data_IF_468276745675
#
_entry.id   IF_468276745675
#
_cell.length_a   1.000
_cell.length_b   1.000
_cell.length_c   1.000
_cell.angle_alpha   90.00
_cell.angle_beta   90.00
_cell.angle_gamma   90.00
#
_symmetry.space_group_name_H-M   'P 1'
#
loop_
_entity.id
_entity.type
_entity.pdbx_description
1 polymer ?
#
# COMPACT_ATOMS: atom_id res chain seq x y z
N UNK A 1 39.78 -14.28 -3.58
CA UNK A 1 38.71 -14.52 -3.37
C UNK A 1 37.48 -13.72 -3.21
N UNK A 2 36.42 -13.84 -3.91
CA UNK A 2 35.48 -12.22 -4.10
C UNK A 2 34.36 -12.79 -3.05
N UNK A 3 34.55 -11.51 -2.33
CA UNK A 3 33.47 -11.34 -1.38
C UNK A 3 32.46 -10.67 -1.88
N UNK A 4 31.14 -11.60 -2.24
CA UNK A 4 30.14 -11.06 -2.86
C UNK A 4 29.54 -10.16 -1.80
N UNK A 5 29.54 -8.81 -2.00
CA UNK A 5 29.15 -8.11 -1.00
C UNK A 5 27.69 -7.40 -0.93
N UNK A 6 27.15 -7.84 -2.78
CA UNK A 6 25.60 -7.60 -2.74
C UNK A 6 24.28 -8.87 -2.64
N UNK A 7 23.69 -8.41 -1.24
CA UNK A 7 22.70 -9.06 -1.45
C UNK A 7 21.76 -8.99 -3.04
N UNK A 8 22.10 -10.16 -3.76
CA UNK A 8 21.37 -10.13 -4.82
C UNK A 8 20.36 -9.39 -5.14
N UNK A 9 19.99 -8.12 -5.68
CA UNK A 9 18.87 -7.27 -5.58
C UNK A 9 18.20 -7.86 -7.17
N UNK A 10 17.10 -8.81 -6.59
CA UNK A 10 16.36 -9.59 -7.40
C UNK A 10 15.03 -8.13 -8.24
N UNK A 11 15.26 -7.12 -8.01
CA UNK A 11 14.38 -5.58 -8.29
C UNK A 11 15.12 -5.70 -9.44
N UNK A 12 13.86 -4.97 -10.63
CA UNK A 12 14.80 -4.39 -11.89
C UNK A 12 14.56 -2.65 -11.40
N UNK A 13 15.91 -2.43 -11.61
CA UNK A 13 16.32 -1.10 -11.35
C UNK A 13 16.31 0.01 -12.52
N UNK A 14 15.85 1.10 -12.42
CA UNK A 14 15.80 2.08 -13.66
C UNK A 14 17.76 2.79 -13.22
N UNK A 15 18.88 2.77 -14.26
CA UNK A 15 19.62 3.25 -14.84
C UNK A 15 19.58 4.70 -15.52
N UNK A 16 20.08 5.55 -15.32
CA UNK A 16 20.44 6.51 -16.10
C UNK A 16 21.62 6.74 -15.91
N UNK A 17 22.43 6.87 -17.21
CA UNK A 17 23.22 7.25 -17.97
C UNK A 17 24.40 8.89 -18.05
N UNK A 18 25.62 9.35 -17.32
CA UNK A 18 25.62 10.39 -17.65
C UNK A 18 25.61 11.20 -19.23
N UNK A 19 25.69 10.39 -20.14
CA UNK A 19 25.16 10.41 -21.81
C UNK A 19 23.94 10.64 -21.71
N UNK A 20 23.04 10.58 -21.36
CA UNK A 20 21.91 10.63 -21.42
C UNK A 20 20.73 9.39 -21.54
N UNK A 21 21.36 8.23 -21.90
CA UNK A 21 21.01 7.20 -22.06
C UNK A 21 20.56 6.83 -20.93
N UNK A 22 19.69 5.76 -20.98
CA UNK A 22 18.74 4.95 -19.88
C UNK A 22 18.23 3.88 -20.18
N UNK A 23 18.34 3.06 -19.14
CA UNK A 23 18.00 1.70 -19.48
C UNK A 23 17.56 0.74 -18.19
N UNK A 24 16.51 -0.12 -18.25
CA UNK A 24 15.98 -1.29 -17.09
C UNK A 24 16.86 -2.47 -17.15
N UNK A 25 17.54 -2.88 -16.00
CA UNK A 25 18.19 -3.91 -15.92
C UNK A 25 18.30 -4.45 -13.90
N UNK A 26 18.67 -5.78 -13.85
CA UNK A 26 18.76 -6.27 -12.55
C UNK A 26 20.20 -5.87 -12.35
N UNK A 27 20.70 -5.46 -11.36
CA UNK A 27 22.00 -5.52 -10.71
C UNK A 27 22.83 -6.63 -10.32
N UNK A 28 23.66 -7.44 -10.63
CA UNK A 28 24.27 -9.17 -10.73
C UNK A 28 25.23 -8.81 -9.66
N UNK A 29 26.01 -7.75 -9.91
CA UNK A 29 27.46 -7.78 -9.04
C UNK A 29 28.00 -5.84 -9.17
N UNK A 30 29.00 -5.89 -8.74
CA UNK A 30 29.74 -4.55 -7.94
C UNK A 30 30.77 -4.45 -7.77
N UNK A 31 32.09 -4.17 -8.44
CA UNK A 31 33.25 -3.65 -8.25
C UNK A 31 33.52 -2.29 -7.83
N UNK A 32 34.62 -2.35 -7.79
CA UNK A 32 35.12 -0.36 -7.42
C UNK A 32 34.93 0.12 -8.81
N UNK A 33 34.78 -0.31 -10.07
CA UNK A 33 35.08 0.32 -10.76
C UNK A 33 33.67 0.29 -11.82
N UNK A 34 32.90 -1.29 -11.76
CA UNK A 34 31.91 -1.31 -13.04
C UNK A 34 30.76 -1.93 -11.94
N UNK A 35 29.80 -1.43 -12.38
CA UNK A 35 28.48 -2.77 -12.50
C UNK A 35 28.15 -3.58 -13.41
N UNK A 36 27.94 -4.97 -12.79
CA UNK A 36 27.16 -5.68 -13.58
C UNK A 36 25.82 -6.03 -13.97
N UNK A 37 25.10 -6.01 -14.85
CA UNK A 37 23.79 -6.23 -14.94
C UNK A 37 23.22 -7.12 -15.65
N UNK A 38 22.31 -7.46 -15.65
CA UNK A 38 21.23 -8.57 -16.46
C UNK A 38 20.01 -7.79 -16.57
N UNK A 39 19.47 -8.07 -17.98
CA UNK A 39 18.63 -7.77 -18.91
C UNK A 39 17.39 -8.55 -18.34
N UNK A 40 17.49 -9.91 -17.93
CA UNK A 40 16.98 -10.74 -17.82
C UNK A 40 17.42 -11.50 -16.71
N UNK A 41 17.04 -11.51 -15.17
CA UNK A 41 17.47 -12.56 -14.53
C UNK A 41 17.91 -14.00 -14.55
N UNK A 42 17.18 -14.79 -15.32
CA UNK A 42 17.25 -15.95 -15.84
C UNK A 42 18.12 -16.54 -16.77
N UNK A 43 18.63 -15.22 -17.60
CA UNK A 43 19.78 -15.64 -18.86
C UNK A 43 20.90 -15.33 -18.29
N UNK A 44 21.79 -15.87 -19.02
CA UNK A 44 23.68 -15.74 -18.88
C UNK A 44 23.96 -14.70 -19.37
N UNK A 45 23.38 -13.95 -20.24
CA UNK A 45 23.70 -12.65 -20.96
C UNK A 45 23.68 -11.52 -19.74
N UNK A 46 25.09 -11.03 -19.33
CA UNK A 46 25.89 -9.95 -18.73
C UNK A 46 26.35 -8.86 -19.52
N UNK A 47 26.04 -7.82 -18.67
CA UNK A 47 27.08 -6.69 -19.46
C UNK A 47 27.50 -5.50 -18.25
N UNK A 48 28.32 -4.86 -18.80
CA UNK A 48 29.11 -4.22 -17.70
C UNK A 48 28.95 -3.01 -17.79
N UNK A 49 28.75 -1.72 -17.04
CA UNK A 49 28.59 -0.68 -16.94
C UNK A 49 29.92 0.33 -16.40
N UNK A 50 30.64 0.91 -16.55
CA UNK A 50 31.58 1.61 -15.64
C UNK A 50 30.90 2.56 -14.23
N UNK A 51 30.86 2.79 -13.33
CA UNK A 51 30.58 3.05 -12.70
C UNK A 51 30.57 4.93 -12.84
N UNK A 52 31.72 5.10 -13.53
CA UNK A 52 31.84 6.58 -13.78
C UNK A 52 30.63 7.26 -14.48
N UNK A 53 30.13 5.94 -16.06
CA UNK A 53 29.53 6.58 -16.48
C UNK A 53 27.25 6.62 -15.97
N UNK A 54 27.49 5.74 -14.95
CA UNK A 54 26.60 6.14 -14.80
C UNK A 54 25.71 7.48 -13.63
N UNK A 55 25.07 7.58 -14.07
CA UNK A 55 24.79 8.99 -13.34
C UNK A 55 23.79 9.03 -11.71
N UNK A 56 22.69 8.16 -12.14
CA UNK A 56 22.08 7.65 -11.14
C UNK A 56 21.32 5.83 -11.47
N UNK A 57 20.98 5.18 -10.09
CA UNK A 57 20.41 4.10 -10.49
C UNK A 57 19.19 4.28 -9.00
N UNK A 58 17.63 3.82 -9.61
CA UNK A 58 16.98 3.80 -8.90
C UNK A 58 16.09 2.65 -8.56
N UNK A 59 15.05 2.60 -7.64
CA UNK A 59 14.02 1.27 -7.42
C UNK A 59 13.34 1.71 -8.52
N UNK A 60 12.37 0.46 -9.38
CA UNK A 60 11.08 0.72 -9.93
C UNK A 60 9.95 0.24 -9.24
N UNK A 61 9.56 0.53 -7.67
CA UNK A 61 8.92 0.23 -6.62
C UNK A 61 8.33 1.35 -6.50
N UNK A 62 6.58 1.46 -6.41
CA UNK A 62 6.32 2.46 -5.21
C UNK A 62 7.03 2.98 -3.67
N UNK A 63 6.94 3.85 -3.55
CA UNK A 63 7.43 4.23 -1.64
C UNK A 63 6.94 5.24 -1.04
N UNK A 64 6.70 5.67 0.21
CA UNK A 64 6.40 6.52 1.11
C UNK A 64 4.68 5.83 1.13
N UNK A 65 4.20 4.64 1.01
CA UNK A 65 3.27 4.17 1.27
C UNK A 65 2.73 4.56 2.58
N UNK A 66 1.24 5.66 2.82
CA UNK A 66 1.07 5.69 3.76
C UNK A 66 -1.07 5.25 3.80
N UNK A 67 -1.44 4.97 4.89
CA UNK A 67 -2.39 5.21 5.53
C UNK A 67 -3.59 5.97 6.20
N UNK A 68 -4.77 6.79 5.92
CA UNK A 68 -5.41 7.23 6.97
C UNK A 68 -6.61 6.66 6.78
N UNK A 69 -6.59 6.27 8.02
CA UNK A 69 -8.07 5.56 8.56
C UNK A 69 -9.10 6.19 8.95
N UNK A 70 -10.46 5.79 8.19
CA UNK A 70 -11.52 6.20 9.15
C UNK A 70 -12.57 5.15 9.76
N UNK A 71 -13.82 4.79 9.63
CA UNK A 71 -14.15 3.46 10.51
C UNK A 71 -14.75 2.70 9.21
N UNK A 72 -14.98 2.73 8.43
CA UNK A 72 -15.55 2.07 7.37
C UNK A 72 -14.07 1.39 6.24
N UNK A 73 -13.29 2.45 5.87
CA UNK A 73 -12.88 3.28 5.06
C UNK A 73 -11.28 3.23 5.46
N UNK A 74 -10.20 3.27 4.21
CA UNK A 74 -8.72 3.63 4.53
C UNK A 74 -8.33 4.45 3.47
N UNK A 75 -7.88 5.43 3.63
CA UNK A 75 -7.45 6.64 2.37
C UNK A 75 -5.85 6.15 2.18
N UNK A 76 -5.34 5.53 1.05
CA UNK A 76 -3.98 5.15 0.51
C UNK A 76 -3.45 5.85 -0.07
N UNK A 77 -2.21 7.05 0.20
CA UNK A 77 -1.16 7.37 -0.88
C UNK A 77 0.63 7.00 -0.67
N UNK A 78 0.64 7.03 -1.97
CA UNK A 78 2.02 7.23 -2.39
C UNK A 78 2.88 7.68 -2.70
N UNK A 79 4.58 7.65 -3.26
CA UNK A 79 5.08 8.08 -3.65
C UNK A 79 5.21 6.98 -5.50
N UNK A 80 5.03 7.49 -6.63
CA UNK A 80 5.56 7.32 -8.25
C UNK A 80 7.06 6.70 -7.81
N UNK A 81 6.88 5.71 -8.71
CA UNK A 81 8.61 4.90 -8.62
C UNK A 81 8.87 5.62 -9.83
N UNK A 82 10.01 5.34 -10.31
CA UNK A 82 10.63 5.79 -11.83
C UNK A 82 10.60 5.06 -12.70
N UNK A 83 10.32 5.99 -14.04
CA UNK A 83 9.92 5.58 -15.05
C UNK A 83 8.26 5.62 -15.24
N UNK A 84 7.78 5.00 -16.51
CA UNK A 84 6.23 4.93 -16.61
C UNK A 84 5.47 3.97 -16.12
N UNK A 85 4.08 4.25 -15.34
CA UNK A 85 3.82 3.72 -14.40
C UNK A 85 2.00 3.51 -15.24
N UNK A 86 1.62 1.98 -15.75
CA UNK A 86 0.17 2.11 -16.57
C UNK A 86 -0.46 1.96 -15.68
N UNK A 87 -0.58 1.34 -14.40
CA UNK A 87 -1.22 1.13 -13.54
C UNK A 87 -0.93 0.42 -12.02
N UNK A 88 -1.41 1.41 -11.09
CA UNK A 88 -0.94 0.80 -9.43
C UNK A 88 -2.34 -0.23 -8.97
N UNK A 89 -1.16 -1.74 -8.43
CA UNK A 89 -2.44 -2.64 -7.67
C UNK A 89 -1.88 -2.65 -6.74
N UNK A 90 -3.07 -2.51 -5.61
CA UNK A 90 -3.17 -2.35 -4.10
C UNK A 90 -3.49 -4.02 -3.61
N UNK A 91 -2.67 -4.78 -2.74
CA UNK A 91 -2.81 -5.90 -1.86
C UNK A 91 -3.00 -5.56 -0.54
N UNK A 92 -4.00 -6.48 0.24
CA UNK A 92 -4.13 -6.31 1.36
C UNK A 92 -3.59 -7.73 1.98
N UNK A 93 -3.79 -7.93 3.09
CA UNK A 93 -4.32 -9.05 3.83
C UNK A 93 -4.34 -8.63 5.35
N UNK A 94 -5.26 -9.00 6.43
CA UNK A 94 -5.88 -8.98 7.41
C UNK A 94 -4.76 -9.75 8.88
N UNK A 95 -3.84 -10.89 8.67
CA UNK A 95 -2.79 -11.49 9.56
C UNK A 95 -2.05 -11.59 9.09
N UNK A 96 -0.74 -11.29 9.87
CA UNK A 96 0.71 -11.51 9.58
C UNK A 96 0.88 -12.78 8.91
N UNK A 97 1.52 -13.34 7.75
CA UNK A 97 1.69 -13.93 7.41
C UNK A 97 0.70 -15.04 6.76
N UNK A 98 -0.58 -14.32 6.47
CA UNK A 98 -1.30 -14.44 5.61
C UNK A 98 -0.90 -14.14 3.74
N UNK A 99 -1.34 -14.26 2.73
CA UNK A 99 -1.00 -14.53 1.33
C UNK A 99 -2.07 -13.40 1.25
N UNK A 100 -1.11 -12.19 0.04
CA UNK A 100 -1.76 -10.89 -0.29
C UNK A 100 -2.79 -11.01 -1.26
N UNK A 101 -3.54 -10.31 -0.99
CA UNK A 101 -4.74 -10.08 -2.37
C UNK A 101 -5.01 -8.94 -2.82
N UNK A 102 -5.13 -8.99 -4.09
CA UNK A 102 -5.36 -7.37 -5.17
C UNK A 102 -6.84 -7.02 -4.46
N UNK A 103 -6.89 -5.95 -4.16
CA UNK A 103 -8.19 -5.48 -3.59
C UNK A 103 -8.47 -3.96 -3.97
N UNK A 104 -7.35 -3.54 -4.98
CA UNK A 104 -8.32 -2.49 -6.11
C UNK A 104 -6.97 -2.49 -6.83
N UNK A 105 -7.37 -1.48 -7.95
CA UNK A 105 -5.99 -0.98 -8.89
C UNK A 105 -6.99 0.72 -9.22
N UNK A 106 -5.61 1.87 -9.52
CA UNK A 106 -6.00 2.73 -9.96
C UNK A 106 -4.39 3.30 -10.76
N UNK A 107 -5.28 4.24 -11.25
CA UNK A 107 -3.72 4.97 -12.19
C UNK A 107 -3.11 6.32 -11.51
N UNK A 108 -3.84 6.59 -10.36
CA UNK A 108 -3.35 7.72 -9.38
C UNK A 108 -2.60 7.09 -8.57
N UNK A 109 -2.16 8.29 -7.70
CA UNK A 109 -0.89 7.75 -6.77
C UNK A 109 -1.73 7.95 -5.39
N UNK A 110 -3.06 7.70 -5.29
CA UNK A 110 -4.08 7.37 -3.91
C UNK A 110 -5.25 6.45 -4.67
N UNK A 111 -5.79 5.90 -3.77
CA UNK A 111 -6.82 5.15 -3.55
C UNK A 111 -7.78 5.44 -2.38
N UNK A 112 -9.27 5.25 -1.92
CA UNK A 112 -9.98 4.83 -0.84
C UNK A 112 -10.33 3.70 -1.13
N UNK A 113 -10.55 2.59 0.09
CA UNK A 113 -10.52 1.05 0.19
C UNK A 113 -12.55 1.51 1.43
N UNK A 114 -13.40 1.27 0.87
CA UNK A 114 -14.50 1.09 1.49
C UNK A 114 -14.90 0.00 1.61
N UNK A 115 -15.77 -0.06 2.86
CA UNK A 115 -16.63 -1.61 2.87
C UNK A 115 -15.36 -2.43 3.68
N UNK A 116 -13.91 -1.89 4.03
CA UNK A 116 -13.80 -2.66 5.59
C UNK A 116 -14.63 -2.25 6.83
N UNK A 117 -14.37 -3.72 7.44
CA UNK A 117 -14.83 -3.79 8.84
C UNK A 117 -13.98 -2.46 10.07
N UNK A 118 -14.87 -2.07 10.94
CA UNK A 118 -14.35 -1.15 12.02
C UNK A 118 -13.54 -1.97 12.95
N UNK A 119 -12.53 -1.18 13.11
CA UNK A 119 -11.79 -1.78 14.53
C UNK A 119 -10.78 -2.85 13.99
N UNK A 120 -10.59 -2.97 12.64
CA UNK A 120 -9.73 -4.59 12.09
C UNK A 120 -8.64 -3.87 11.69
N UNK A 121 -7.37 -4.92 12.34
CA UNK A 121 -6.19 -4.39 11.20
C UNK A 121 -5.95 -4.83 9.80
N UNK A 122 -6.08 -4.27 8.77
CA UNK A 122 -5.21 -4.02 7.77
C UNK A 122 -3.73 -4.33 7.18
N UNK A 123 -2.74 -5.07 6.56
CA UNK A 123 -1.79 -4.61 6.20
C UNK A 123 -1.59 -4.46 4.64
N UNK A 124 -1.10 -3.44 3.85
CA UNK A 124 -1.21 -3.45 2.85
C UNK A 124 0.19 -2.89 2.17
N UNK A 125 0.02 -3.52 0.84
CA UNK A 125 1.40 -3.07 -0.58
C UNK A 125 0.79 -2.36 -1.23
N UNK A 126 1.71 -1.49 -2.04
CA UNK A 126 1.70 -1.01 -3.23
C UNK A 126 2.27 -2.00 -4.49
N UNK A 127 2.10 -2.00 -5.83
CA UNK A 127 2.88 -2.50 -6.82
C UNK A 127 2.44 -1.99 -7.93
N UNK A 128 3.84 -0.99 -9.31
CA UNK A 128 3.17 -0.50 -9.94
C UNK A 128 3.40 -1.28 -11.23
N UNK A 129 2.92 -1.57 -12.10
CA UNK A 129 2.39 -2.12 -13.73
C UNK A 129 3.26 -1.35 -14.32
N UNK A 130 3.86 -1.27 -15.25
CA UNK A 130 4.12 -0.57 -16.42
C UNK A 130 3.70 -0.90 -17.85
N UNK A 131 3.69 -0.44 -18.70
CA UNK A 131 3.55 -0.74 -20.22
C UNK A 131 3.62 -2.06 -20.75
N UNK A 132 4.65 -2.79 -20.11
CA UNK A 132 4.82 -4.14 -20.77
C UNK A 132 4.35 -5.24 -19.58
N UNK A 133 3.53 -4.71 -19.07
CA UNK A 133 3.16 -5.39 -17.94
C UNK A 133 3.84 -6.11 -16.85
N UNK A 134 4.68 -5.97 -17.02
CA UNK A 134 5.45 -5.66 -15.73
C UNK A 134 5.46 -5.30 -13.80
N UNK A 135 4.78 -6.35 -13.19
CA UNK A 135 4.64 -5.43 -12.05
C UNK A 135 6.01 -5.54 -11.25
N UNK A 136 6.26 -4.47 -10.50
CA UNK A 136 7.39 -3.83 -9.94
C UNK A 136 7.41 -4.51 -8.34
N UNK A 137 8.79 -4.72 -7.85
CA UNK A 137 8.34 -5.19 -6.35
C UNK A 137 7.21 -3.65 -5.45
N UNK A 138 7.44 -4.71 -4.55
CA UNK A 138 6.08 -4.22 -3.20
C UNK A 138 6.79 -2.52 -3.18
N UNK A 139 5.55 -1.81 -2.33
CA UNK A 139 6.57 -1.00 -1.44
C UNK A 139 6.94 -1.10 0.26
N UNK A 140 7.30 0.02 0.84
CA UNK A 140 7.16 -0.60 2.23
C UNK A 140 5.84 -0.87 2.52
N UNK A 141 5.05 -2.20 3.31
CA UNK A 141 4.33 -2.53 4.00
C UNK A 141 3.53 -1.75 5.26
N UNK A 142 2.59 -1.14 5.38
CA UNK A 142 2.16 -0.68 6.45
C UNK A 142 1.00 -1.23 6.82
N UNK A 143 1.00 -1.05 8.31
CA UNK A 143 -0.16 -1.31 8.87
C UNK A 143 -1.11 -0.53 9.35
N UNK A 144 -2.61 -0.64 9.06
CA UNK A 144 -3.52 0.34 9.53
C UNK A 144 -4.64 -0.30 9.82
N UNK A 145 -5.40 0.50 11.08
CA UNK A 145 -6.11 -0.12 11.84
C UNK A 145 -7.89 0.84 11.67
N UNK A 146 -9.05 0.16 11.11
CA UNK A 146 -10.12 0.97 10.94
C UNK A 146 -10.52 1.56 12.34
N UNK A 147 -11.14 2.82 12.30
CA UNK A 147 -11.50 3.17 13.50
C UNK A 147 -12.82 2.92 14.02
N UNK A 148 -13.41 3.17 15.39
CA UNK A 148 -14.60 2.90 15.78
C UNK A 148 -15.46 3.59 14.74
N UNK A 149 -16.67 2.76 14.25
CA UNK A 149 -18.24 3.61 14.01
C UNK A 149 -18.55 4.51 15.00
N UNK A 150 -19.41 4.91 14.66
CA UNK A 150 -20.32 5.64 15.86
C UNK A 150 -21.72 4.64 16.23
N UNK A 151 -22.23 5.08 16.85
CA UNK A 151 -23.45 3.72 17.66
C UNK A 151 -24.82 4.78 16.40
N UNK A 152 -25.68 3.73 16.03
CA UNK A 152 -26.87 4.35 15.17
C UNK A 152 -27.43 5.17 16.21
N UNK A 153 -28.10 6.30 15.72
CA UNK A 153 -28.64 7.33 16.48
C UNK A 153 -30.30 6.60 17.15
N UNK A 154 -30.83 6.67 17.93
CA UNK A 154 -31.66 6.03 18.73
C UNK A 154 -32.79 6.70 18.59
N UNK A 155 -34.38 6.19 18.26
CA UNK A 155 -35.22 6.61 17.37
C UNK A 155 -35.83 7.38 19.10
N UNK A 156 -36.16 8.67 18.99
CA UNK A 156 -37.28 9.18 20.32
C UNK A 156 -38.58 9.26 19.97
N UNK A 157 -38.88 8.76 21.07
CA UNK A 157 -40.63 8.89 21.24
C UNK A 157 -40.90 9.76 21.91
N UNK A 158 -41.98 10.85 22.41
CA UNK A 158 -42.77 10.90 23.42
C UNK A 158 -43.98 10.41 23.84
N UNK A 159 -43.96 9.81 24.70
CA UNK A 159 -46.07 9.13 25.52
C UNK A 159 -46.20 9.84 26.52
N UNK A 160 -47.34 9.74 26.70
CA UNK A 160 -48.02 10.00 28.27
C UNK A 160 -47.64 8.45 29.06
N UNK A 161 -47.40 8.11 30.15
CA UNK A 161 -47.91 7.29 31.03
C UNK A 161 -49.28 6.95 31.31
N UNK A 162 -49.53 6.25 32.20
CA UNK A 162 -50.65 5.92 32.99
C UNK A 162 -51.01 6.56 33.84
N UNK A 163 -50.42 8.45 34.41
CA UNK A 163 -50.77 8.93 35.06
C UNK A 163 -50.44 10.15 34.58
N UNK A 164 -50.93 10.47 32.70
CA UNK A 164 -50.53 11.71 32.81
C UNK A 164 -49.17 12.34 32.09
N UNK A 165 -48.29 11.89 32.90
CA UNK A 165 -46.81 12.47 32.62
C UNK A 165 -45.93 11.75 31.35
N UNK A 166 -45.52 13.33 30.75
CA UNK A 166 -44.77 13.09 29.76
C UNK A 166 -43.66 12.07 30.09
N UNK A 167 -43.16 10.89 29.47
CA UNK A 167 -42.22 10.09 29.50
C UNK A 167 -41.66 9.86 27.94
N UNK A 168 -40.26 10.39 27.59
CA UNK A 168 -38.63 10.01 26.94
C UNK A 168 -38.81 8.71 26.58
N UNK A 169 -39.40 7.86 25.65
CA UNK A 169 -38.93 6.48 25.22
C UNK A 169 -38.33 6.46 23.84
N UNK A 170 -37.61 5.81 24.09
CA UNK A 170 -36.23 5.53 22.52
C UNK A 170 -36.05 3.85 23.06
N UNK A 171 -35.37 4.36 21.26
CA UNK A 171 -34.97 2.50 21.16
C UNK A 171 -33.72 2.26 21.25
N UNK A 172 -33.33 0.80 21.59
CA UNK A 172 -31.93 0.67 21.65
C UNK A 172 -31.31 0.95 20.69
N UNK A 173 -30.08 1.93 20.65
CA UNK A 173 -29.37 2.51 19.47
C UNK A 173 -28.03 0.57 19.11
N UNK A 174 -28.11 0.32 17.98
CA UNK A 174 -27.05 -0.79 17.77
C UNK A 174 -25.90 -0.17 17.51
N UNK A 175 -24.82 -0.57 18.19
CA UNK A 175 -23.30 -0.20 17.61
C UNK A 175 -22.69 -1.56 16.68
N UNK A 176 -22.54 -1.03 15.99
CA UNK A 176 -21.59 -2.48 15.05
C UNK A 176 -20.19 -2.64 15.70
N UNK A 177 -19.46 -1.91 16.59
CA UNK A 177 -18.70 -1.87 17.08
C UNK A 177 -18.13 -2.22 18.65
N UNK A 178 -19.45 -2.48 19.40
CA UNK A 178 -19.65 -2.40 20.88
C UNK A 178 -20.82 -2.35 21.12
N UNK A 179 -21.36 -2.39 22.57
CA UNK A 179 -22.46 -1.54 23.17
C UNK A 179 -22.44 -0.32 23.07
N UNK A 180 -23.75 0.15 23.09
CA UNK A 180 -23.98 1.44 23.89
C UNK A 180 -23.84 1.94 25.57
N UNK A 181 -22.93 2.54 25.49
CA UNK A 181 -22.50 2.52 26.83
C UNK A 181 -23.38 3.43 27.83
N UNK A 182 -24.28 4.45 27.03
CA UNK A 182 -25.44 5.28 27.41
C UNK A 182 -26.17 6.04 26.93
N UNK A 183 -26.80 6.98 26.99
CA UNK A 183 -27.59 8.02 26.40
C UNK A 183 -27.14 8.97 27.19
N UNK A 184 -26.80 10.59 26.48
CA UNK A 184 -27.02 11.38 27.23
C UNK A 184 -28.41 12.22 26.69
N UNK A 185 -29.07 12.68 27.78
CA UNK A 185 -30.38 13.83 27.54
C UNK A 185 -29.93 15.19 28.34
#
# INVERSE_FOLDING_TARGET
MRTLYTNLNMSKLFIQKRNGESFVAYLVDEDRDDYLFRKELYKPEEFKVSRKDILFMAEKNPSALKGEPASDSIKLSWLPPYGQVKTYKIYMKQKKGDEYSVVGSTRKTEITLTGLKTQTAYFFIVRAVDDTDYETNPSNEIKVTTKSSLPEMPEVSVKKDEKENWVLVWSESKDEDGTVEGYRI
#
